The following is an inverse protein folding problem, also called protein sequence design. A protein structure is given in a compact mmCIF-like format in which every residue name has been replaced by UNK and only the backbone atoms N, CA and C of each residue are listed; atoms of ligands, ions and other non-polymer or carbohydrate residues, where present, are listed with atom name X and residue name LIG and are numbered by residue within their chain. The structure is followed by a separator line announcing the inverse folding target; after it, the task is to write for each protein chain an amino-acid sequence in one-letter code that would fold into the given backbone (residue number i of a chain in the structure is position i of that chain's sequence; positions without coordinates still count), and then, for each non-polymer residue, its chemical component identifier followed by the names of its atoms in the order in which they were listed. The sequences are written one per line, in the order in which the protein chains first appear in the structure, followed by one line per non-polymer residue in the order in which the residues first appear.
data_IF_000649183346
#
_entry.id   IF_000649183346
#
_cell.length_a   1.000
_cell.length_b   1.000
_cell.length_c   1.000
_cell.angle_alpha   90.00
_cell.angle_beta   90.00
_cell.angle_gamma   90.00
#
_symmetry.space_group_name_H-M   'P 1'
#
loop_
_entity.id
_entity.type
_entity.pdbx_description
1 polymer ?
#
# COMPACT_ATOMS: atom_id res chain seq x y z
N UNK A 1 -28.83 6.97 19.57
CA UNK A 1 -27.45 8.29 19.82
C UNK A 1 -26.41 7.14 20.56
N UNK A 2 -26.80 6.07 21.18
CA UNK A 2 -26.08 5.18 21.70
C UNK A 2 -25.19 4.36 20.93
N UNK A 3 -26.22 3.43 19.63
CA UNK A 3 -25.30 2.74 19.04
C UNK A 3 -24.73 3.26 18.05
N UNK A 4 -25.17 4.66 17.65
CA UNK A 4 -24.17 5.79 16.33
C UNK A 4 -22.95 5.53 16.76
N UNK A 5 -22.34 5.85 18.13
CA UNK A 5 -21.67 6.31 18.85
C UNK A 5 -20.39 5.26 19.24
N UNK A 6 -21.43 3.57 19.25
CA UNK A 6 -20.61 2.84 19.52
C UNK A 6 -19.56 2.22 18.09
N UNK A 7 -20.64 2.24 16.93
CA UNK A 7 -20.08 1.74 15.61
C UNK A 7 -19.20 2.94 15.03
N UNK A 8 -18.76 4.28 15.34
CA UNK A 8 -17.83 5.21 15.26
C UNK A 8 -16.41 4.83 15.78
N UNK A 9 -16.69 4.57 16.98
CA UNK A 9 -15.57 3.97 18.24
C UNK A 9 -15.10 2.95 17.71
N UNK A 10 -15.72 1.85 17.31
CA UNK A 10 -15.75 0.11 17.01
C UNK A 10 -14.77 0.15 16.08
N UNK A 11 -14.93 0.67 14.69
CA UNK A 11 -14.46 0.58 13.80
C UNK A 11 -12.96 0.14 13.70
N UNK A 12 -12.11 -0.27 12.83
CA UNK A 12 -10.82 -0.93 12.67
C UNK A 12 -10.63 0.45 11.48
N UNK A 13 -11.04 0.97 11.16
CA UNK A 13 -10.98 1.99 10.08
C UNK A 13 -10.71 3.36 10.65
N UNK A 14 -10.05 4.08 10.21
CA UNK A 14 -9.65 5.78 10.61
C UNK A 14 -10.89 6.42 10.41
N UNK A 15 -11.59 7.32 11.05
CA UNK A 15 -12.88 8.17 11.01
C UNK A 15 -12.52 9.24 11.30
N UNK A 16 -12.44 10.44 10.15
CA UNK A 16 -12.78 11.96 10.97
C UNK A 16 -13.72 12.65 10.39
N UNK A 17 -13.94 13.75 10.78
CA UNK A 17 -15.31 14.30 10.56
C UNK A 17 -14.89 15.90 10.08
N UNK A 18 -14.80 16.91 9.38
CA UNK A 18 -14.31 18.05 9.46
C UNK A 18 -15.69 18.85 8.78
N UNK A 19 -15.50 20.19 9.45
CA UNK A 19 -16.50 21.55 8.78
C UNK A 19 -16.03 21.54 7.50
N UNK A 20 -17.03 22.85 6.88
CA UNK A 20 -16.86 23.22 5.68
C UNK A 20 -15.32 23.95 5.11
N UNK A 21 -15.06 24.18 6.65
CA UNK A 21 -13.68 24.72 6.26
C UNK A 21 -12.46 23.67 6.03
N UNK A 22 -12.56 22.23 6.17
CA UNK A 22 -11.59 21.36 6.44
C UNK A 22 -11.26 21.63 7.44
N UNK A 23 -12.11 21.77 8.52
CA UNK A 23 -10.79 21.61 9.90
C UNK A 23 -11.76 20.68 10.60
N UNK A 24 -11.00 19.81 11.19
CA UNK A 24 -11.08 18.18 12.00
C UNK A 24 -11.44 18.67 13.10
N UNK A 25 -13.46 17.89 13.30
CA UNK A 25 -14.28 18.37 14.15
C UNK A 25 -14.50 17.19 15.40
N UNK A 26 -14.26 15.84 14.51
CA UNK A 26 -14.06 14.62 15.10
C UNK A 26 -13.19 13.38 14.60
N UNK A 27 -12.65 12.88 15.37
CA UNK A 27 -11.83 11.74 15.15
C UNK A 27 -12.15 10.12 16.09
N UNK A 28 -12.18 8.84 15.82
CA UNK A 28 -12.89 7.86 15.90
C UNK A 28 -11.05 7.17 16.87
N UNK A 29 -11.56 6.11 17.96
CA UNK A 29 -10.41 5.81 18.35
C UNK A 29 -9.29 5.12 17.05
N UNK A 30 -9.75 4.76 15.95
CA UNK A 30 -8.79 3.93 15.31
C UNK A 30 -8.03 4.78 14.17
N UNK A 31 -8.40 6.39 14.03
CA UNK A 31 -7.63 7.19 13.57
C UNK A 31 -6.40 7.63 14.49
N UNK A 32 -6.74 7.42 15.66
CA UNK A 32 -5.69 7.67 16.73
C UNK A 32 -4.99 6.65 16.92
N UNK A 33 -5.30 5.68 16.49
CA UNK A 33 -3.74 4.54 16.33
C UNK A 33 -3.40 4.22 15.10
N UNK A 34 -3.93 4.54 13.97
CA UNK A 34 -3.25 4.51 12.99
C UNK A 34 -2.40 5.78 12.95
N UNK A 35 -2.71 7.34 13.14
CA UNK A 35 -1.76 8.34 12.78
C UNK A 35 -0.65 7.88 14.12
N UNK A 36 -1.07 8.53 15.23
CA UNK A 36 -0.38 8.45 16.52
C UNK A 36 -0.74 10.47 16.86
N UNK A 37 -1.82 10.89 16.25
CA UNK A 37 -2.21 12.35 16.63
C UNK A 37 -3.63 12.04 17.53
N UNK A 38 -3.84 12.26 18.96
CA UNK A 38 -4.47 11.98 20.03
C UNK A 38 -5.40 13.34 19.19
N UNK A 39 -6.79 12.68 19.46
CA UNK A 39 -7.81 13.66 19.50
C UNK A 39 -8.04 15.28 19.30
N UNK A 40 -7.12 15.49 20.48
CA UNK A 40 -6.63 16.76 21.17
C UNK A 40 -5.64 17.71 19.80
N UNK A 41 -4.65 17.14 19.64
CA UNK A 41 -3.96 17.61 18.90
C UNK A 41 -4.26 17.60 17.37
N UNK A 42 -5.83 17.28 16.92
CA UNK A 42 -6.18 17.10 15.44
C UNK A 42 -7.17 18.74 15.12
N UNK A 43 -7.97 18.26 16.37
CA UNK A 43 -9.07 19.91 16.66
C UNK A 43 -8.83 20.51 15.88
N UNK A 44 -9.83 21.12 15.01
CA UNK A 44 -9.70 22.69 14.65
C UNK A 44 -8.24 22.28 13.86
N UNK A 45 -7.21 21.63 13.35
CA UNK A 45 -6.48 21.61 12.51
C UNK A 45 -7.30 20.98 11.23
N UNK A 46 -6.45 20.75 9.72
CA UNK A 46 -7.02 20.40 8.56
C UNK A 46 -6.25 19.59 8.54
N UNK A 47 -6.59 18.39 7.59
CA UNK A 47 -6.11 16.92 7.43
C UNK A 47 -4.97 16.82 6.65
N UNK A 48 -4.26 18.07 6.33
CA UNK A 48 -2.95 18.18 5.95
C UNK A 48 -1.57 17.74 6.75
N UNK A 49 -2.04 17.59 8.05
CA UNK A 49 -1.31 17.36 9.27
C UNK A 49 -0.84 15.77 8.74
N UNK A 50 -1.66 15.15 7.91
CA UNK A 50 -1.22 13.58 7.82
C UNK A 50 -0.54 13.90 6.25
N UNK A 51 -0.30 14.41 5.33
CA UNK A 51 0.36 14.95 4.50
C UNK A 51 1.68 14.14 4.56
N UNK A 52 2.00 13.55 3.25
CA UNK A 52 3.14 13.08 3.43
C UNK A 52 4.24 14.08 2.67
N UNK A 53 3.50 14.53 1.79
CA UNK A 53 4.17 15.52 0.84
C UNK A 53 4.90 14.62 -0.30
N UNK A 54 4.54 13.56 -1.08
CA UNK A 54 4.51 12.36 -2.12
C UNK A 54 3.51 12.69 -3.40
N UNK A 55 2.44 13.50 -2.89
CA UNK A 55 1.81 13.83 -3.82
C UNK A 55 1.86 15.09 -4.48
N UNK A 56 1.81 15.63 -5.05
CA UNK A 56 1.91 17.24 -5.77
C UNK A 56 0.16 17.75 -6.02
N UNK A 57 0.33 19.35 -6.22
CA UNK A 57 -0.91 19.91 -6.03
C UNK A 57 -1.55 19.68 -7.35
N UNK A 58 -1.33 19.15 -8.30
CA UNK A 58 -2.48 18.49 -9.23
C UNK A 58 -3.53 17.26 -8.82
N UNK A 59 -2.66 16.21 -7.87
CA UNK A 59 -3.03 15.52 -7.07
C UNK A 59 -4.53 15.82 -6.12
N UNK A 60 -4.55 16.43 -5.59
CA UNK A 60 -5.02 16.91 -4.08
C UNK A 60 -6.28 17.63 -5.64
N UNK A 61 -6.03 18.77 -6.42
CA UNK A 61 -6.65 19.44 -6.88
C UNK A 61 -7.80 18.24 -7.72
N UNK A 62 -7.73 17.25 -8.42
CA UNK A 62 -8.27 16.13 -8.47
C UNK A 62 -8.90 15.90 -8.06
N UNK A 63 -8.79 15.17 -6.74
CA UNK A 63 -9.57 15.22 -5.77
C UNK A 63 -10.61 15.97 -4.92
N UNK A 64 -9.75 17.38 -5.10
CA UNK A 64 -11.01 18.40 -4.73
C UNK A 64 -12.05 18.35 -5.62
N UNK A 65 -12.19 18.53 -6.86
CA UNK A 65 -12.58 18.62 -8.11
C UNK A 65 -13.29 17.39 -8.20
N UNK A 66 -13.30 16.83 -8.02
CA UNK A 66 -14.46 14.87 -7.87
C UNK A 66 -15.10 15.13 -6.97
N UNK A 67 -14.38 15.81 -5.50
CA UNK A 67 -15.38 15.48 -4.00
C UNK A 67 -16.15 16.84 -4.58
N UNK A 68 -15.83 17.92 -5.07
CA UNK A 68 -17.25 19.12 -5.24
C UNK A 68 -18.04 18.54 -6.09
N UNK A 69 -17.73 18.39 -7.05
CA UNK A 69 -18.62 17.92 -8.55
C UNK A 69 -19.82 16.60 -8.00
N UNK A 70 -18.79 15.28 -7.71
CA UNK A 70 -19.41 14.40 -7.65
C UNK A 70 -20.13 14.01 -5.65
N UNK A 71 -19.67 15.11 -4.78
CA UNK A 71 -20.03 14.90 -3.70
C UNK A 71 -19.47 13.39 -2.82
N UNK A 72 -18.46 13.04 -3.65
CA UNK A 72 -17.33 11.71 -3.13
C UNK A 72 -15.66 11.54 -3.84
N UNK A 73 -15.35 10.89 -3.22
CA UNK A 73 -13.69 10.59 -3.96
C UNK A 73 -13.43 10.08 -3.02
N UNK A 74 -12.73 8.72 -3.72
CA UNK A 74 -12.01 7.48 -3.06
C UNK A 74 -10.47 7.36 -3.76
N UNK A 75 -9.50 6.62 -3.38
CA UNK A 75 -8.57 6.36 -3.70
C UNK A 75 -7.46 6.08 -2.57
N UNK A 76 -6.22 5.40 -3.20
CA UNK A 76 -5.21 5.32 -2.66
C UNK A 76 -4.39 6.68 -2.28
N UNK A 77 -3.90 7.08 -1.15
CA UNK A 77 -3.10 8.45 -0.55
C UNK A 77 -2.07 7.56 0.35
N UNK A 78 -0.43 8.54 0.14
CA UNK A 78 0.28 8.25 0.88
C UNK A 78 0.46 8.93 2.50
N UNK A 79 -0.06 8.46 3.04
CA UNK A 79 0.07 9.61 4.49
C UNK A 79 1.58 9.41 5.70
N UNK A 80 1.61 10.30 6.34
CA UNK A 80 2.42 10.00 7.27
C UNK A 80 2.17 10.60 8.71
N UNK A 81 2.30 9.53 9.32
CA UNK A 81 2.07 9.27 11.34
C UNK A 81 2.86 10.65 11.77
N UNK A 82 2.67 10.97 13.08
CA UNK A 82 2.92 11.66 14.06
C UNK A 82 4.81 11.25 14.39
N UNK A 83 4.65 10.30 14.11
CA UNK A 83 5.89 9.80 13.97
C UNK A 83 7.13 9.91 12.96
N UNK A 84 6.64 10.72 11.95
CA UNK A 84 6.99 10.58 10.80
C UNK A 84 6.84 9.41 9.71
N UNK A 85 6.80 8.19 10.25
CA UNK A 85 6.86 6.85 9.01
C UNK A 85 5.50 7.59 7.72
N UNK A 86 5.78 6.43 6.77
CA UNK A 86 4.88 6.65 5.92
C UNK A 86 4.07 5.75 5.67
N UNK A 87 3.18 5.89 5.03
CA UNK A 87 1.95 4.39 5.20
C UNK A 87 1.16 4.92 4.30
N UNK A 88 0.87 3.89 2.93
CA UNK A 88 0.14 4.20 2.55
C UNK A 88 -2.01 3.74 2.60
N UNK A 89 -2.50 4.67 2.64
CA UNK A 89 -4.10 4.58 3.14
C UNK A 89 -4.93 4.63 1.86
N UNK A 90 -5.86 3.74 1.78
CA UNK A 90 -7.08 3.53 1.08
C UNK A 90 -8.33 4.42 1.90
N UNK A 91 -8.75 5.59 1.20
CA UNK A 91 -9.21 6.54 1.63
C UNK A 91 -10.46 6.85 0.95
N UNK A 92 -11.62 7.12 1.53
CA UNK A 92 -13.13 7.39 1.00
C UNK A 92 -13.66 8.71 2.04
N UNK A 93 -13.64 9.96 0.79
CA UNK A 93 -14.22 10.91 1.39
C UNK A 93 -15.40 11.22 0.71
N UNK A 94 -16.22 12.19 1.75
CA UNK A 94 -18.00 11.91 1.17
C UNK A 94 -18.10 13.32 1.65
N UNK A 95 -19.07 14.41 1.12
CA UNK A 95 -19.37 15.31 1.00
C UNK A 95 -20.90 15.67 1.77
N UNK A 96 -20.99 15.51 2.90
CA UNK A 96 -22.58 15.21 3.42
C UNK A 96 -23.24 16.68 3.53
N UNK A 97 -24.42 16.60 2.72
CA UNK A 97 -25.43 17.93 2.42
C UNK A 97 -26.89 18.01 3.61
N UNK A 98 -27.57 19.13 3.33
CA UNK A 98 -28.84 19.17 4.04
C UNK A 98 -29.82 19.18 3.33
N UNK A 99 -30.58 19.45 3.65
CA UNK A 99 -31.90 19.22 2.75
C UNK A 99 -32.20 20.35 1.76
N UNK A 100 -31.56 21.18 2.21
CA UNK A 100 -31.39 21.91 0.89
C UNK A 100 -29.95 22.08 -0.67
N UNK A 101 -29.50 20.92 0.08
CA UNK A 101 -27.94 20.33 -0.80
C UNK A 101 -27.34 20.59 -0.71
N UNK A 102 -27.39 21.80 0.11
CA UNK A 102 -25.37 22.32 0.54
C UNK A 102 -24.83 21.52 1.64
N UNK A 103 -23.91 21.56 0.73
CA UNK A 103 -22.75 20.89 2.16
C UNK A 103 -22.55 21.31 3.28
N UNK A 104 -22.42 20.32 4.47
CA UNK A 104 -22.72 20.76 5.66
C UNK A 104 -21.24 20.49 6.38
N UNK A 105 -20.96 19.28 6.25
CA UNK A 105 -19.45 18.63 6.41
C UNK A 105 -18.77 17.66 5.58
N UNK A 106 -17.30 17.52 5.56
CA UNK A 106 -17.59 16.34 4.98
C UNK A 106 -16.84 15.11 6.43
N UNK A 107 -16.54 13.67 5.35
CA UNK A 107 -16.71 12.40 6.93
C UNK A 107 -15.53 11.98 5.62
N UNK A 108 -14.55 11.49 6.21
CA UNK A 108 -13.34 10.82 5.30
C UNK A 108 -13.07 9.30 6.60
N UNK A 109 -12.74 8.09 5.63
CA UNK A 109 -13.00 6.83 6.49
C UNK A 109 -11.67 6.42 5.47
N UNK A 110 -10.44 5.62 6.36
CA UNK A 110 -9.47 5.43 6.11
C UNK A 110 -8.71 4.33 6.48
N UNK A 111 -7.82 3.10 5.78
CA UNK A 111 -7.61 2.20 6.41
C UNK A 111 -6.01 2.18 5.82
N UNK A 112 -5.10 1.81 6.91
CA UNK A 112 -3.76 1.35 6.58
C UNK A 112 -3.92 0.25 5.73
N UNK A 113 -3.12 0.36 4.55
CA UNK A 113 -3.22 -1.01 3.58
C UNK A 113 -1.27 -1.20 3.75
N UNK A 114 -0.33 -0.78 4.63
CA UNK A 114 0.57 -1.67 4.62
C UNK A 114 0.80 -2.70 4.36
N UNK A 115 0.25 -3.59 5.59
CA UNK A 115 -0.05 -5.13 5.60
C UNK A 115 -0.49 -5.83 4.55
N UNK A 116 -1.30 -4.85 4.30
CA UNK A 116 -2.05 -6.00 2.51
C UNK A 116 -0.85 -5.72 1.18
N UNK A 117 -0.19 -4.44 1.55
CA UNK A 117 0.82 -4.26 0.39
C UNK A 117 2.23 -5.04 0.41
N UNK A 118 2.21 -5.52 1.75
CA UNK A 118 3.77 -6.28 1.86
C UNK A 118 3.87 -7.65 1.38
N UNK A 119 2.13 -7.97 2.20
CA UNK A 119 1.33 -9.42 1.63
C UNK A 119 1.60 -9.47 0.34
N UNK A 120 1.11 -8.81 -0.94
CA UNK A 120 1.15 -8.52 -1.86
C UNK A 120 2.57 -8.84 -2.77
N UNK A 121 3.15 -8.02 -1.75
CA UNK A 121 4.62 -8.03 -2.33
C UNK A 121 5.32 -9.36 -2.16
N UNK A 122 4.89 -9.72 -1.01
CA UNK A 122 5.66 -10.99 -0.57
C UNK A 122 5.29 -12.03 -1.63
N UNK A 123 4.00 -12.29 -1.67
CA UNK A 123 3.26 -13.46 -2.73
C UNK A 123 3.52 -12.76 -4.52
N UNK A 124 3.59 -11.80 -4.67
CA UNK A 124 4.88 -11.50 -5.77
C UNK A 124 6.07 -12.15 -5.95
N UNK A 125 7.01 -11.81 -5.02
CA UNK A 125 7.91 -12.50 -5.11
C UNK A 125 8.27 -13.86 -4.98
N UNK A 126 7.78 -14.77 -4.12
CA UNK A 126 7.48 -15.58 -4.13
C UNK A 126 6.89 -16.74 -5.17
N UNK A 127 6.42 -16.17 -6.33
CA UNK A 127 5.39 -16.14 -7.47
C UNK A 127 7.10 -16.20 -8.27
N UNK A 128 7.82 -15.53 -8.18
CA UNK A 128 8.64 -15.13 -9.30
C UNK A 128 10.28 -15.38 -8.62
N UNK A 129 10.67 -16.33 -7.24
CA UNK A 129 11.52 -16.75 -6.84
C UNK A 129 11.77 -18.07 -6.10
N UNK A 130 12.56 -18.89 -6.30
CA UNK A 130 12.86 -20.06 -5.72
C UNK A 130 12.71 -19.69 -4.08
N UNK A 131 12.43 -20.40 -3.42
CA UNK A 131 12.10 -20.53 -1.90
C UNK A 131 13.75 -20.24 -1.38
N UNK A 132 14.04 -21.75 -1.98
CA UNK A 132 15.24 -22.08 -1.05
C UNK A 132 16.84 -21.15 -1.46
N UNK A 133 16.79 -20.77 -2.38
CA UNK A 133 18.24 -19.73 -3.36
C UNK A 133 17.73 -18.29 -3.04
N UNK A 134 16.92 -18.01 -3.05
CA UNK A 134 15.88 -16.36 -3.54
C UNK A 134 16.42 -15.87 -4.53
N UNK A 135 16.49 -17.21 -5.92
CA UNK A 135 17.27 -16.56 -6.84
C UNK A 135 15.72 -16.71 -8.28
N UNK A 136 15.80 -15.86 -9.30
CA UNK A 136 14.75 -16.07 -10.18
C UNK A 136 14.50 -17.53 -10.15
N UNK A 137 13.39 -17.81 -10.06
CA UNK A 137 12.55 -19.07 -10.68
C UNK A 137 12.67 -18.99 -12.13
N UNK A 138 12.21 -20.31 -12.74
CA UNK A 138 12.23 -20.78 -13.99
C UNK A 138 11.10 -19.78 -14.64
N UNK A 139 9.94 -18.99 -14.04
CA UNK A 139 8.75 -18.21 -14.47
C UNK A 139 9.23 -16.93 -14.80
N UNK A 140 9.94 -15.80 -14.10
CA UNK A 140 10.56 -14.83 -13.92
C UNK A 140 11.68 -15.04 -15.02
N UNK A 141 12.70 -16.02 -15.29
CA UNK A 141 13.46 -16.25 -16.40
C UNK A 141 12.42 -16.05 -17.54
N UNK A 142 11.86 -17.16 -17.96
CA UNK A 142 11.08 -17.27 -18.92
C UNK A 142 10.32 -15.84 -19.62
N UNK A 143 9.63 -15.02 -18.46
CA UNK A 143 9.21 -13.73 -18.59
C UNK A 143 10.46 -12.54 -19.21
N UNK A 144 11.77 -12.66 -18.56
CA UNK A 144 12.50 -12.00 -18.64
C UNK A 144 13.70 -11.87 -20.32
N UNK A 145 13.21 -13.36 -20.67
CA UNK A 145 13.44 -13.82 -21.80
C UNK A 145 12.85 -13.36 -22.78
N UNK A 146 11.49 -13.57 -22.45
CA UNK A 146 10.30 -13.25 -23.83
C UNK A 146 10.75 -11.89 -24.37
N UNK A 147 11.14 -10.67 -22.62
CA UNK A 147 11.01 -9.53 -23.06
C UNK A 147 11.93 -9.00 -23.59
N UNK A 148 12.98 -9.76 -23.62
CA UNK A 148 14.11 -9.45 -24.05
C UNK A 148 14.30 -9.85 -25.60
N UNK A 149 13.69 -11.01 -26.32
CA UNK A 149 13.65 -11.16 -27.57
C UNK A 149 12.65 -10.27 -28.20
N UNK A 150 11.63 -8.91 -27.62
CA UNK A 150 10.66 -8.46 -28.35
C UNK A 150 11.34 -6.79 -27.97
N UNK A 151 12.43 -6.73 -27.16
CA UNK A 151 13.54 -5.59 -27.33
C UNK A 151 13.73 -4.91 -28.58
N UNK A 152 13.47 -5.04 -29.67
CA UNK A 152 13.99 -4.21 -30.74
C UNK A 152 14.77 -3.45 -30.69
N UNK A 153 14.71 -2.10 -29.32
CA UNK A 153 15.79 -1.37 -29.53
C UNK A 153 16.88 -1.18 -28.60
N UNK A 154 16.73 -2.71 -28.44
CA UNK A 154 18.20 -3.20 -27.40
C UNK A 154 19.40 -3.00 -28.46
N UNK A 155 20.50 -2.80 -27.83
CA UNK A 155 22.11 -2.32 -28.39
C UNK A 155 22.75 -4.22 -28.56
N UNK A 156 21.80 -5.06 -27.89
CA UNK A 156 22.28 -6.35 -28.13
C UNK A 156 21.58 -7.53 -29.01
N UNK A 157 21.87 -7.48 -30.46
CA UNK A 157 21.04 -7.95 -31.26
C UNK A 157 21.35 -9.61 -31.18
N UNK A 158 21.91 -9.83 -30.01
CA UNK A 158 22.37 -11.43 -29.99
C UNK A 158 22.11 -11.35 -28.55
N UNK A 159 21.83 -12.96 -27.43
CA UNK A 159 21.58 -13.38 -26.31
C UNK A 159 22.31 -14.71 -26.46
N UNK A 160 22.13 -14.86 -25.19
CA UNK A 160 22.57 -16.70 -25.22
C UNK A 160 22.08 -17.17 -23.78
N UNK A 161 21.28 -18.30 -23.97
CA UNK A 161 20.77 -18.70 -22.59
C UNK A 161 21.98 -19.91 -22.26
N UNK A 162 22.67 -20.17 -21.29
CA UNK A 162 23.16 -21.15 -20.83
C UNK A 162 22.67 -21.57 -19.41
N UNK A 163 22.68 -23.03 -19.60
CA UNK A 163 22.35 -24.21 -18.34
C UNK A 163 23.91 -24.48 -17.81
N UNK A 164 23.65 -24.69 -16.23
CA UNK A 164 24.23 -25.05 -15.91
C UNK A 164 23.90 -26.19 -14.91
N UNK A 165 24.17 -27.27 -14.79
CA UNK A 165 23.95 -28.25 -13.87
C UNK A 165 25.29 -28.78 -12.62
N UNK A 166 25.07 -29.08 -11.60
CA UNK A 166 26.05 -29.57 -10.78
C UNK A 166 26.20 -31.06 -10.78
N UNK A 167 27.13 -31.37 -11.34
CA UNK A 167 27.63 -32.91 -11.14
C UNK A 167 27.86 -33.59 -9.56
N UNK A 168 27.00 -34.87 -9.74
CA UNK A 168 27.00 -35.35 -8.59
C UNK A 168 25.87 -35.00 -7.72
N UNK A 169 25.17 -33.89 -7.39
CA UNK A 169 24.61 -33.12 -6.34
C UNK A 169 23.81 -33.81 -5.34
N UNK A 170 23.40 -35.31 -6.58
CA UNK A 170 22.53 -36.09 -5.98
C UNK A 170 23.01 -36.68 -4.73
N UNK A 171 24.22 -37.52 -4.73
CA UNK A 171 25.37 -37.91 -4.08
C UNK A 171 25.11 -37.31 -2.86
N UNK A 172 25.36 -35.78 -2.93
CA UNK A 172 25.92 -35.02 -2.04
C UNK A 172 24.68 -35.10 -1.11
N UNK A 173 23.85 -34.91 -1.64
CA UNK A 173 22.49 -34.78 -0.82
C UNK A 173 21.95 -36.76 -0.10
N UNK A 174 22.83 -37.80 -0.63
CA UNK A 174 22.34 -39.14 -0.51
C UNK A 174 23.32 -39.37 0.74
N UNK A 175 24.10 -38.42 0.65
CA UNK A 175 25.38 -39.00 1.62
C UNK A 175 25.54 -38.20 2.98
N UNK A 176 24.96 -36.75 2.72
CA UNK A 176 25.03 -35.78 3.36
C UNK A 176 23.97 -35.33 3.85
N UNK A 177 23.08 -35.66 3.55
CA UNK A 177 21.64 -35.30 3.67
C UNK A 177 20.76 -34.04 2.77
N UNK A 178 19.98 -34.13 3.04
CA UNK A 178 18.77 -32.61 2.02
C UNK A 178 19.55 -31.25 2.81
N UNK A 179 19.63 -30.81 4.21
CA UNK A 179 20.32 -29.89 4.92
C UNK A 179 21.78 -29.06 4.06
N UNK A 180 22.42 -30.69 4.16
CA UNK A 180 23.87 -29.87 3.53
C UNK A 180 23.51 -29.68 1.62
N UNK A 181 23.11 -30.26 1.04
CA UNK A 181 22.63 -29.75 -0.34
C UNK A 181 21.90 -28.19 -0.56
N UNK A 182 20.75 -28.41 0.31
CA UNK A 182 20.37 -26.79 0.60
C UNK A 182 21.14 -25.54 1.06
N UNK A 183 22.48 -26.32 1.83
CA UNK A 183 23.49 -25.15 2.33
C UNK A 183 24.20 -24.89 0.90
N UNK A 184 24.70 -26.00 0.09
CA UNK A 184 25.81 -25.53 -0.93
C UNK A 184 25.21 -25.03 -2.15
N UNK A 185 23.85 -25.39 -2.60
CA UNK A 185 22.50 -24.03 -3.19
C UNK A 185 22.73 -22.73 -2.95
N UNK A 186 22.80 -22.64 -1.28
CA UNK A 186 22.78 -21.22 -0.79
C UNK A 186 23.96 -20.62 -1.01
N UNK A 187 24.95 -21.08 -1.12
CA UNK A 187 26.35 -20.81 -1.64
C UNK A 187 27.28 -20.30 -0.23
#
# INVERSE_FOLDING_TARGET
LLQTATVFESTAEGILFTDTRQRITAVNRAFTEITGYSESETLGKTPRILSSGQHDSAFYAAMWHQLTSEGHWQGEICNKRKNGQFYPSWMNINAVRNSENLVTHFVAVFADISSLKHAQARLDYQAHHDSLTGLPNRLLFENRLQQALLDQDSPYQHGAVVFLDLDRFKNINDSLGHPVGDLLLKG
#
